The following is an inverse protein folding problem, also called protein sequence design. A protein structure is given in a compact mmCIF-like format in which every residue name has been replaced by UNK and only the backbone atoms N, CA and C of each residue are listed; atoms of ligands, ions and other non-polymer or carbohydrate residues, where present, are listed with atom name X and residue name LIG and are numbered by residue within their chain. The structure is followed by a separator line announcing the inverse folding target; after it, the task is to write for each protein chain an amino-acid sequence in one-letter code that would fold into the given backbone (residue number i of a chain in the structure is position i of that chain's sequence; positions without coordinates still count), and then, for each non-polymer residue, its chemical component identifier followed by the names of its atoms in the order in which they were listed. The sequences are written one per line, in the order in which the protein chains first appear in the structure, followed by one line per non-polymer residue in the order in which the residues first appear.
data_IF_306176198173
#
_entry.id   IF_306176198173
#
_cell.length_a   1.000
_cell.length_b   1.000
_cell.length_c   1.000
_cell.angle_alpha   90.00
_cell.angle_beta   90.00
_cell.angle_gamma   90.00
#
_symmetry.space_group_name_H-M   'P 1'
#
loop_
_entity.id
_entity.type
_entity.pdbx_description
1 polymer ?
#
# COMPACT_ATOMS: atom_id res chain seq x y z
N UNK A 1 -29.56 14.98 -10.84
CA UNK A 1 -28.39 15.66 -10.21
C UNK A 1 -27.74 14.42 -10.70
N UNK A 2 -26.25 15.02 -11.39
CA UNK A 2 -24.79 13.90 -11.58
C UNK A 2 -24.71 13.59 -10.33
N UNK A 3 -24.27 12.64 -9.56
CA UNK A 3 -23.54 12.34 -8.75
C UNK A 3 -21.69 12.63 -9.36
N UNK A 4 -21.08 13.71 -9.13
CA UNK A 4 -19.40 13.84 -9.71
C UNK A 4 -18.58 13.03 -9.12
N UNK A 5 -18.77 11.67 -9.95
CA UNK A 5 -17.70 10.70 -9.23
C UNK A 5 -15.78 10.73 -9.63
N UNK A 6 -16.22 11.40 -8.06
CA UNK A 6 -14.65 12.20 -7.83
C UNK A 6 -13.93 10.40 -7.88
N UNK A 7 -13.40 10.58 -9.17
CA UNK A 7 -12.54 8.94 -9.24
C UNK A 7 -11.24 9.13 -8.07
N UNK A 8 -11.47 8.10 -7.17
CA UNK A 8 -9.95 8.41 -6.42
C UNK A 8 -9.21 7.21 -6.93
N UNK A 9 -8.52 7.39 -7.89
CA UNK A 9 -7.13 6.97 -8.15
C UNK A 9 -5.82 6.92 -7.33
N UNK A 10 -5.94 7.27 -6.16
CA UNK A 10 -4.99 7.77 -5.01
C UNK A 10 -5.17 7.11 -4.18
N UNK A 11 -4.45 6.00 -3.23
CA UNK A 11 -4.25 5.16 -1.86
C UNK A 11 -2.95 6.14 -1.25
N UNK A 12 -3.54 6.18 0.02
CA UNK A 12 -2.56 7.03 1.31
C UNK A 12 -2.60 5.70 2.17
N UNK A 13 -1.49 4.74 2.18
CA UNK A 13 -1.37 4.10 3.28
C UNK A 13 -0.93 4.18 4.53
N UNK A 14 -1.30 3.73 5.25
CA UNK A 14 -0.95 3.93 6.62
C UNK A 14 0.27 3.28 7.13
N UNK A 15 1.41 3.35 7.47
CA UNK A 15 3.16 2.60 7.85
C UNK A 15 2.80 3.05 9.18
N UNK A 16 2.57 1.58 9.84
CA UNK A 16 2.43 1.43 11.18
C UNK A 16 3.96 0.45 11.54
N UNK A 17 4.67 -0.18 10.95
CA UNK A 17 5.25 -1.45 10.77
C UNK A 17 6.06 -0.33 9.72
N UNK A 18 7.48 -0.95 10.10
CA UNK A 18 8.91 -0.64 9.35
C UNK A 18 9.47 -1.60 8.47
N UNK A 19 8.96 -2.70 8.87
CA UNK A 19 8.89 -4.35 8.12
C UNK A 19 8.27 -3.90 6.52
N UNK A 20 6.78 -3.76 6.32
CA UNK A 20 6.68 -3.04 5.54
C UNK A 20 6.42 -2.15 4.76
N UNK A 21 6.62 -1.30 5.47
CA UNK A 21 7.84 0.00 4.41
C UNK A 21 8.94 -0.70 3.64
N UNK A 22 9.84 -1.41 4.58
CA UNK A 22 11.04 -2.42 3.83
C UNK A 22 10.44 -2.71 2.72
N UNK A 23 9.48 -3.59 2.78
CA UNK A 23 9.06 -4.70 1.38
C UNK A 23 8.70 -3.31 0.43
N UNK A 24 7.94 -2.37 1.08
CA UNK A 24 7.62 -1.51 0.08
C UNK A 24 8.74 -1.05 -1.02
N UNK A 25 9.52 -0.69 0.05
CA UNK A 25 11.19 -0.20 -0.57
C UNK A 25 11.45 -0.85 -1.47
N UNK A 26 12.08 -2.17 -0.72
CA UNK A 26 13.16 -3.37 -2.06
C UNK A 26 12.30 -4.08 -2.87
N UNK A 27 11.01 -4.61 -2.71
CA UNK A 27 10.12 -5.50 -3.39
C UNK A 27 9.33 -4.42 -4.08
N UNK A 28 8.82 -3.43 -4.24
CA UNK A 28 8.07 -2.37 -4.84
C UNK A 28 6.65 -2.99 -5.02
N UNK A 29 5.93 -3.27 -3.83
CA UNK A 29 4.64 -4.22 -3.32
C UNK A 29 3.97 -3.77 -2.22
N UNK A 30 2.44 -3.30 -2.20
CA UNK A 30 2.18 -3.41 -0.82
C UNK A 30 1.11 -4.33 -0.72
N UNK A 31 0.14 -4.56 0.53
CA UNK A 31 -1.19 -5.47 0.96
C UNK A 31 -2.15 -5.06 1.56
N UNK A 32 -3.25 -5.11 1.23
CA UNK A 32 -4.65 -5.15 1.95
C UNK A 32 -5.30 -6.49 1.90
N UNK A 33 -5.48 -6.65 3.53
CA UNK A 33 -6.17 -8.04 3.85
C UNK A 33 -7.96 -8.12 2.56
N UNK A 34 -8.11 -8.87 1.74
CA UNK A 34 -9.62 -9.34 1.54
C UNK A 34 -10.32 -8.74 2.53
N UNK A 35 -10.24 -9.79 3.00
CA UNK A 35 -11.38 -9.27 4.72
C UNK A 35 -11.50 -7.88 5.60
N UNK A 36 -10.78 -6.93 4.98
CA UNK A 36 -11.02 -5.63 4.89
C UNK A 36 -12.14 -5.00 4.72
N UNK A 37 -13.26 -4.98 5.44
CA UNK A 37 -14.51 -4.03 4.80
C UNK A 37 -14.31 -2.58 4.19
N UNK A 38 -13.08 -2.14 4.46
CA UNK A 38 -12.93 -0.86 3.96
C UNK A 38 -11.96 -0.94 2.75
N UNK A 39 -11.54 -1.94 1.91
CA UNK A 39 -10.62 -2.27 0.77
C UNK A 39 -11.83 -1.20 -0.34
N UNK A 40 -10.38 0.38 -0.56
CA UNK A 40 -11.16 1.16 -1.39
C UNK A 40 -11.59 0.50 -2.98
N UNK A 41 -12.51 1.13 -3.13
CA UNK A 41 -13.00 0.91 -4.75
C UNK A 41 -12.33 0.67 -5.82
N UNK A 42 -11.14 1.94 -5.74
CA UNK A 42 -10.30 1.50 -6.71
C UNK A 42 -9.19 0.57 -6.83
N UNK A 43 -9.09 -0.09 -6.09
CA UNK A 43 -8.20 -1.82 -5.42
C UNK A 43 -9.03 -2.49 -5.85
N UNK A 44 -10.39 -2.85 -5.97
CA UNK A 44 -11.49 -3.36 -6.22
C UNK A 44 -11.75 -3.82 -7.54
N UNK A 45 -11.63 -2.51 -8.07
CA UNK A 45 -12.19 -2.17 -9.25
C UNK A 45 -10.73 -2.44 -10.42
N UNK A 46 -9.18 -2.33 -9.83
CA UNK A 46 -8.25 -2.24 -10.64
C UNK A 46 -7.86 -0.97 -11.41
N UNK A 47 -8.52 0.04 -10.50
CA UNK A 47 -8.53 1.71 -11.28
C UNK A 47 -7.42 2.81 -10.42
N UNK A 48 -6.63 2.39 -9.13
CA UNK A 48 -6.19 2.41 -8.84
C UNK A 48 -4.61 2.73 -9.29
N UNK A 49 -4.12 4.19 -9.67
CA UNK A 49 -3.43 5.42 -10.53
C UNK A 49 -1.90 5.18 -9.16
N UNK A 50 -2.01 5.82 -8.27
CA UNK A 50 -0.84 5.95 -6.93
C UNK A 50 -1.40 5.51 -5.93
N UNK A 51 -0.26 5.03 -5.11
CA UNK A 51 0.22 4.72 -4.06
C UNK A 51 1.20 5.48 -2.88
N UNK A 52 0.64 5.83 -2.25
CA UNK A 52 1.58 6.52 -1.13
C UNK A 52 1.59 6.29 -0.07
N UNK A 53 2.48 6.57 0.54
CA UNK A 53 2.51 6.06 2.40
C UNK A 53 2.81 7.44 3.46
N UNK A 54 2.00 7.32 4.14
CA UNK A 54 2.38 8.23 5.67
C UNK A 54 2.81 7.04 6.40
N UNK A 55 3.96 7.96 7.10
CA UNK A 55 4.77 7.62 8.21
C UNK A 55 4.38 8.04 9.75
N UNK A 56 4.00 6.26 10.32
CA UNK A 56 3.80 7.16 11.51
C UNK A 56 4.87 7.51 12.45
N UNK A 57 4.32 8.06 14.19
CA UNK A 57 5.29 7.88 14.92
C UNK A 57 6.46 6.91 15.37
N UNK A 58 6.56 5.80 15.53
CA UNK A 58 7.15 4.91 15.05
C UNK A 58 8.50 5.51 13.55
N UNK A 59 8.19 6.17 12.41
CA UNK A 59 9.30 6.53 12.20
C UNK A 59 10.34 7.76 12.06
N UNK A 60 9.95 8.23 13.75
CA UNK A 60 10.74 9.33 14.26
C UNK A 60 11.03 10.63 13.04
N UNK A 61 11.87 11.33 12.95
CA UNK A 61 12.44 12.12 12.12
C UNK A 61 11.51 12.27 10.98
N UNK A 62 11.35 11.23 10.61
CA UNK A 62 10.39 11.15 9.30
C UNK A 62 8.78 10.23 9.23
N UNK A 63 8.46 10.78 10.88
CA UNK A 63 7.33 10.70 11.11
C UNK A 63 6.01 11.71 10.46
N UNK A 64 4.86 11.91 10.66
CA UNK A 64 3.61 12.67 10.27
C UNK A 64 3.60 13.19 9.00
N UNK A 65 4.31 12.15 8.30
CA UNK A 65 4.16 13.04 6.30
C UNK A 65 4.10 11.43 5.81
N UNK A 66 3.78 12.37 4.15
CA UNK A 66 3.43 11.25 2.92
C UNK A 66 4.65 11.75 2.20
N UNK A 67 5.69 11.28 2.41
CA UNK A 67 7.23 11.09 0.95
C UNK A 67 7.43 10.56 0.52
N UNK A 68 6.36 9.44 0.59
CA UNK A 68 7.06 8.34 -0.22
C UNK A 68 5.71 7.86 -1.12
N UNK A 69 6.00 8.04 -2.85
CA UNK A 69 4.81 7.47 -3.47
C UNK A 69 5.12 6.94 -4.40
N UNK A 70 4.42 5.79 -5.34
CA UNK A 70 4.69 5.60 -6.71
C UNK A 70 3.72 5.07 -7.17
N UNK A 71 4.04 5.03 -8.80
CA UNK A 71 3.20 4.87 -9.51
C UNK A 71 2.66 2.86 -9.75
N UNK A 72 1.40 2.58 -9.33
CA UNK A 72 0.61 1.52 -9.79
C UNK A 72 0.45 1.05 -10.83
N UNK A 73 1.11 -0.08 -10.79
CA UNK A 73 1.68 -1.40 -12.24
C UNK A 73 0.98 -2.15 -12.27
N UNK A 74 0.19 -3.09 -11.06
CA UNK A 74 -0.80 -4.12 -10.89
C UNK A 74 -1.55 -4.02 -9.80
N UNK A 75 -2.67 -4.89 -10.07
CA UNK A 75 -3.84 -5.55 -8.42
C UNK A 75 -3.73 -7.05 -8.91
N UNK A 76 -3.54 -7.71 -7.62
CA UNK A 76 -3.62 -9.22 -8.00
C UNK A 76 -3.93 -9.50 -6.47
N UNK A 77 -4.63 -10.61 -6.25
CA UNK A 77 -4.82 -11.62 -5.24
C UNK A 77 -4.42 -12.56 -5.04
N UNK A 78 -3.48 -13.14 -3.66
CA UNK A 78 -2.17 -13.78 -3.28
C UNK A 78 -2.78 -13.81 -1.76
N UNK A 79 -2.62 -15.29 -1.74
CA UNK A 79 -2.36 -15.44 -0.15
C UNK A 79 -1.02 -15.06 0.11
N UNK A 80 -1.56 -15.06 1.92
CA UNK A 80 -0.41 -14.27 2.73
C UNK A 80 0.68 -15.26 2.44
N UNK A 81 1.18 -16.60 2.79
CA UNK A 81 2.05 -17.15 2.46
C UNK A 81 2.85 -17.08 1.62
N UNK A 82 2.47 -16.63 0.46
CA UNK A 82 3.02 -16.29 -1.29
C UNK A 82 3.79 -14.82 -1.12
N UNK A 83 2.84 -13.83 -0.11
CA UNK A 83 3.83 -12.88 0.38
C UNK A 83 4.93 -12.55 1.29
N UNK A 84 4.47 -13.41 1.72
CA UNK A 84 5.35 -13.71 3.43
C UNK A 84 5.64 -14.92 3.38
N UNK A 85 6.70 -14.96 2.88
CA UNK A 85 6.77 -16.64 2.60
C UNK A 85 7.65 -17.62 4.40
N UNK A 86 8.16 -16.08 5.34
CA UNK A 86 8.83 -16.88 6.50
C UNK A 86 7.32 -16.77 7.66
N UNK A 87 6.35 -16.54 7.35
CA UNK A 87 4.99 -16.71 8.26
C UNK A 87 4.09 -18.28 7.38
N UNK A 88 5.33 -19.15 6.66
CA UNK A 88 4.44 -20.31 6.03
C UNK A 88 3.34 -21.00 6.77
N UNK A 89 4.19 -21.17 8.14
CA UNK A 89 2.82 -22.04 9.29
C UNK A 89 2.32 -21.24 10.10
N UNK A 90 1.45 -20.08 9.90
CA UNK A 90 0.89 -19.25 10.50
C UNK A 90 -0.49 -19.74 10.11
N UNK A 91 -1.16 -19.60 11.23
CA UNK A 91 -2.99 -19.82 11.17
C UNK A 91 -3.70 -18.98 10.17
N UNK A 92 -2.94 -18.23 9.61
CA UNK A 92 -3.21 -17.04 8.61
C UNK A 92 -2.78 -17.29 7.09
N UNK A 93 -2.06 -17.67 7.35
CA UNK A 93 -1.01 -18.16 6.04
C UNK A 93 -1.41 -18.37 4.50
N UNK A 94 -3.23 -18.71 5.04
CA UNK A 94 -3.68 -18.79 3.49
C UNK A 94 -4.75 -17.69 3.31
N UNK A 95 -4.75 -16.39 4.76
CA UNK A 95 -5.62 -15.95 4.18
C UNK A 95 -5.11 -14.79 2.90
N UNK A 96 -6.08 -14.40 1.68
CA UNK A 96 -6.03 -13.48 0.38
C UNK A 96 -5.36 -12.23 1.03
N UNK A 97 -5.03 -11.42 0.33
CA UNK A 97 -4.74 -10.32 0.43
C UNK A 97 -4.53 -9.59 -1.40
N UNK A 98 -5.15 -8.57 -1.73
CA UNK A 98 -4.61 -7.56 -2.67
C UNK A 98 -3.20 -7.46 -2.57
N UNK A 99 -2.34 -7.56 -3.58
CA UNK A 99 -1.18 -7.29 -3.47
C UNK A 99 -1.03 -6.00 -4.66
N UNK A 100 -0.57 -4.79 -4.22
CA UNK A 100 -0.59 -3.79 -5.05
C UNK A 100 0.76 -3.88 -5.53
N UNK A 101 1.16 -3.73 -6.98
CA UNK A 101 2.22 -3.60 -7.87
C UNK A 101 2.56 -2.19 -8.11
N UNK A 102 4.03 -1.89 -7.81
CA UNK A 102 4.21 -0.31 -8.35
C UNK A 102 5.54 -0.24 -8.99
N UNK A 103 5.80 0.65 -9.77
CA UNK A 103 7.29 0.71 -10.38
C UNK A 103 8.23 0.80 -9.38
N UNK A 104 8.39 2.13 -8.46
CA UNK A 104 9.23 2.23 -8.04
C UNK A 104 8.95 3.40 -6.73
N UNK A 105 9.46 3.82 -5.37
CA UNK A 105 9.14 4.57 -4.51
C UNK A 105 9.84 5.72 -4.97
N UNK A 106 9.06 6.93 -5.14
CA UNK A 106 9.63 7.89 -5.30
C UNK A 106 9.88 8.97 -4.09
N UNK A 107 10.68 9.54 -3.24
CA UNK A 107 10.87 10.63 -2.09
C UNK A 107 10.37 12.22 -2.67
N UNK A 108 9.11 12.35 -2.71
CA UNK A 108 8.46 13.56 -2.69
C UNK A 108 9.78 14.31 -1.87
N UNK A 109 10.53 15.49 -2.47
CA UNK A 109 11.36 16.23 -1.59
C UNK A 109 10.81 17.41 -1.37
N UNK A 110 10.94 17.48 0.10
CA UNK A 110 10.09 18.84 0.60
C UNK A 110 11.24 19.68 -0.08
N UNK A 111 11.04 21.12 -0.76
CA UNK A 111 11.40 22.35 -1.10
C UNK A 111 11.27 22.54 0.24
N UNK A 112 12.83 22.76 0.64
CA UNK A 112 12.65 23.63 1.89
C UNK A 112 11.81 25.10 1.98
N UNK A 113 10.69 24.74 2.85
CA UNK A 113 9.65 26.13 3.14
C UNK A 113 10.26 26.55 4.55
#
# INVERSE_FOLDING_TARGET
MVKQNKKRDFLVALMNNKYDFQIAKEQNWYRIPCSTKMVPESVVNNTLKYIAFYHTKIFNEDAYCVRWYGEVKNISIAPRKVLLPEIQNDLKANDEYYKIEFDSIECAINSDY
#
